data_IF_184287025719
#
_entry.id   IF_184287025719
#
_cell.length_a   1.000
_cell.length_b   1.000
_cell.length_c   1.000
_cell.angle_alpha   90.00
_cell.angle_beta   90.00
_cell.angle_gamma   90.00
#
_symmetry.space_group_name_H-M   'P 1'
#
loop_
_entity.id
_entity.type
_entity.pdbx_description
1 polymer ?
#
# COMPACT_ATOMS: atom_id res chain seq x y z
N UNK A 1 -60.35 -60.28 19.37
CA UNK A 1 -59.12 -59.76 18.91
C UNK A 1 -58.54 -58.96 19.72
N UNK A 2 -57.83 -58.60 20.33
CA UNK A 2 -57.13 -57.33 20.93
C UNK A 2 -55.80 -57.15 20.16
N UNK A 3 -55.76 -56.09 19.34
CA UNK A 3 -54.56 -55.40 18.82
C UNK A 3 -53.42 -54.92 19.31
N UNK A 4 -52.25 -55.27 19.68
CA UNK A 4 -50.94 -55.14 20.14
C UNK A 4 -50.98 -53.46 19.44
N UNK A 5 -50.75 -52.24 20.10
CA UNK A 5 -49.97 -51.43 19.38
C UNK A 5 -48.39 -51.60 19.12
N UNK A 6 -47.47 -51.33 18.79
CA UNK A 6 -46.32 -51.16 17.68
C UNK A 6 -45.72 -50.75 19.19
N UNK A 7 -44.22 -51.15 19.41
CA UNK A 7 -43.56 -50.55 21.08
C UNK A 7 -43.15 -49.16 20.58
N UNK A 8 -43.16 -48.58 21.53
CA UNK A 8 -42.28 -47.19 21.57
C UNK A 8 -40.69 -47.25 20.92
N UNK A 9 -40.37 -46.21 20.13
CA UNK A 9 -39.08 -46.02 19.89
C UNK A 9 -38.19 -46.38 21.27
N UNK A 10 -38.68 -45.82 22.20
CA UNK A 10 -37.57 -46.26 23.81
C UNK A 10 -37.71 -47.40 23.81
N UNK A 11 -38.88 -48.66 23.93
CA UNK A 11 -38.77 -49.80 24.32
C UNK A 11 -37.66 -50.30 23.67
N UNK A 12 -37.76 -50.22 22.32
CA UNK A 12 -36.57 -50.61 21.19
C UNK A 12 -35.34 -50.39 21.08
N UNK A 13 -34.91 -49.12 21.60
CA UNK A 13 -33.57 -48.66 22.26
C UNK A 13 -33.17 -49.39 23.45
N UNK A 14 -33.79 -49.89 24.56
CA UNK A 14 -33.73 -49.97 25.78
C UNK A 14 -33.45 -51.79 25.63
N UNK A 15 -34.01 -52.54 24.81
CA UNK A 15 -33.72 -53.65 23.93
C UNK A 15 -32.59 -54.11 23.81
N UNK A 16 -32.18 -53.12 22.59
CA UNK A 16 -31.11 -53.39 21.99
C UNK A 16 -29.32 -53.49 22.58
N UNK A 17 -28.67 -54.60 21.34
CA UNK A 17 -27.59 -54.71 22.24
C UNK A 17 -26.77 -53.34 22.33
N UNK A 18 -25.85 -53.56 23.25
CA UNK A 18 -25.03 -51.90 23.49
C UNK A 18 -24.11 -52.15 22.09
N UNK A 19 -23.57 -53.48 21.69
CA UNK A 19 -23.02 -53.51 20.04
C UNK A 19 -23.42 -53.13 18.98
N UNK A 20 -24.81 -52.91 19.04
CA UNK A 20 -25.93 -52.87 17.63
C UNK A 20 -25.80 -51.22 17.66
N UNK A 21 -25.95 -50.97 18.82
CA UNK A 21 -26.32 -48.97 19.30
C UNK A 21 -25.04 -48.47 18.77
N UNK A 22 -23.91 -49.03 19.27
CA UNK A 22 -22.57 -48.16 18.78
C UNK A 22 -22.14 -48.63 17.53
N UNK A 23 -22.44 -49.60 17.38
CA UNK A 23 -22.38 -49.80 15.18
C UNK A 23 -23.30 -48.95 14.46
N UNK A 24 -24.67 -48.54 15.00
CA UNK A 24 -24.99 -47.58 14.46
C UNK A 24 -24.41 -46.42 14.30
N UNK A 25 -24.61 -45.87 15.87
CA UNK A 25 -23.29 -44.63 15.91
C UNK A 25 -22.23 -44.36 14.82
N UNK A 26 -21.68 -45.34 15.40
CA UNK A 26 -20.34 -45.70 14.01
C UNK A 26 -20.65 -45.16 12.94
N UNK A 27 -21.58 -45.65 12.13
CA UNK A 27 -21.86 -45.65 10.63
C UNK A 27 -22.85 -44.41 10.72
N UNK A 28 -23.60 -43.86 11.67
CA UNK A 28 -24.15 -42.37 11.05
C UNK A 28 -23.14 -41.61 11.11
N UNK A 29 -21.73 -41.63 12.17
CA UNK A 29 -20.83 -40.84 12.01
C UNK A 29 -20.16 -40.84 10.58
N UNK A 30 -19.85 -42.36 10.38
CA UNK A 30 -18.82 -41.90 9.48
C UNK A 30 -19.61 -41.80 8.21
N UNK A 31 -20.93 -42.13 7.69
CA UNK A 31 -22.05 -41.29 6.99
C UNK A 31 -21.76 -39.72 7.23
N UNK A 32 -21.92 -38.83 8.03
CA UNK A 32 -21.77 -37.52 8.21
C UNK A 32 -20.41 -36.84 7.99
N UNK A 33 -19.47 -37.88 8.61
CA UNK A 33 -18.24 -37.31 7.90
C UNK A 33 -18.41 -37.74 6.66
N UNK A 34 -18.90 -39.02 6.07
CA UNK A 34 -18.52 -39.06 4.04
C UNK A 34 -19.70 -37.60 3.30
N UNK A 35 -20.39 -37.71 4.16
CA UNK A 35 -21.20 -36.08 3.37
C UNK A 35 -20.62 -34.91 3.66
N UNK A 36 -19.77 -34.68 4.72
CA UNK A 36 -19.09 -33.69 4.87
C UNK A 36 -18.44 -33.57 3.89
N UNK A 37 -17.34 -34.62 4.45
CA UNK A 37 -16.24 -34.41 2.90
C UNK A 37 -16.22 -34.84 1.44
N UNK A 38 -17.87 -35.34 0.80
CA UNK A 38 -18.45 -35.06 -0.39
C UNK A 38 -18.82 -33.89 -0.53
N UNK A 39 -20.08 -33.33 0.53
CA UNK A 39 -20.27 -31.62 0.20
C UNK A 39 -19.38 -30.95 0.07
N UNK A 40 -18.00 -30.74 0.78
CA UNK A 40 -16.94 -30.11 0.26
C UNK A 40 -16.22 -30.25 -0.54
N UNK A 41 -16.83 -31.03 -1.70
CA UNK A 41 -16.24 -30.18 -3.16
C UNK A 41 -15.61 -28.88 -3.28
N UNK A 42 -14.59 -28.69 -3.07
CA UNK A 42 -13.63 -27.46 -2.97
C UNK A 42 -13.98 -27.26 -4.75
N UNK A 43 -14.80 -26.40 -4.82
CA UNK A 43 -15.20 -26.02 -6.42
C UNK A 43 -13.86 -25.41 -7.10
N UNK A 44 -13.98 -26.62 -8.14
CA UNK A 44 -12.56 -26.48 -8.69
C UNK A 44 -12.18 -24.84 -9.11
N UNK A 45 -11.27 -23.84 -8.56
CA UNK A 45 -11.05 -22.78 -8.71
C UNK A 45 -10.31 -22.64 -10.12
N UNK A 46 -11.17 -22.12 -11.05
CA UNK A 46 -10.47 -21.56 -12.02
C UNK A 46 -9.52 -20.52 -12.25
N UNK A 47 -8.49 -20.76 -12.47
CA UNK A 47 -7.14 -20.01 -12.28
C UNK A 47 -7.55 -18.84 -13.53
N UNK A 48 -7.30 -17.86 -13.25
CA UNK A 48 -7.18 -16.49 -14.14
C UNK A 48 -6.01 -16.30 -14.79
N UNK A 49 -5.98 -16.18 -16.35
CA UNK A 49 -4.78 -16.02 -17.13
C UNK A 49 -4.04 -15.04 -16.35
N UNK A 50 -2.53 -14.92 -16.20
CA UNK A 50 -1.77 -13.92 -15.81
C UNK A 50 -1.29 -13.55 -17.35
N UNK A 51 -1.31 -12.00 -17.72
CA UNK A 51 -1.08 -11.76 -18.98
C UNK A 51 0.24 -11.44 -18.95
N UNK A 52 0.85 -10.98 -20.73
CA UNK A 52 2.10 -10.52 -20.62
C UNK A 52 2.18 -9.14 -21.32
N UNK A 53 2.53 -8.10 -21.03
CA UNK A 53 2.62 -6.76 -21.71
C UNK A 53 3.23 -6.77 -23.42
N UNK A 54 2.84 -6.57 -24.54
CA UNK A 54 2.69 -6.71 -25.93
C UNK A 54 4.07 -6.53 -26.08
N UNK A 55 4.63 -5.96 -25.73
CA UNK A 55 6.35 -6.03 -25.73
C UNK A 55 7.42 -6.58 -25.09
N UNK A 56 6.85 -7.76 -24.09
CA UNK A 56 7.53 -8.46 -24.00
C UNK A 56 8.24 -9.45 -25.25
N UNK A 57 9.73 -9.29 -24.44
CA UNK A 57 10.34 -9.96 -25.87
C UNK A 57 11.11 -11.42 -25.55
N UNK A 58 11.47 -12.26 -26.63
CA UNK A 58 11.43 -13.69 -26.17
C UNK A 58 12.37 -13.87 -25.07
N UNK A 59 13.69 -13.77 -25.31
CA UNK A 59 14.97 -13.67 -24.50
C UNK A 59 15.51 -12.45 -23.29
N UNK A 60 15.10 -11.14 -23.87
CA UNK A 60 14.78 -10.10 -22.57
C UNK A 60 13.84 -9.66 -22.12
N UNK A 61 12.61 -10.48 -22.00
CA UNK A 61 11.54 -10.13 -21.50
C UNK A 61 11.01 -8.47 -21.79
N UNK A 62 11.14 -7.76 -20.82
CA UNK A 62 10.45 -6.31 -20.26
C UNK A 62 11.83 -5.65 -20.15
N UNK A 63 13.30 -6.20 -20.15
CA UNK A 63 14.48 -5.56 -19.56
C UNK A 63 14.45 -3.81 -20.42
N UNK A 64 13.76 -4.08 -22.01
CA UNK A 64 13.57 -2.70 -22.62
C UNK A 64 12.93 -1.93 -22.06
N UNK A 65 11.82 -2.11 -21.99
CA UNK A 65 10.54 -1.65 -20.85
C UNK A 65 11.02 -0.63 -19.93
N UNK A 66 11.78 -1.40 -18.72
CA UNK A 66 11.82 -1.16 -17.67
C UNK A 66 13.01 0.06 -17.67
N UNK A 67 14.22 -0.26 -18.56
CA UNK A 67 15.10 0.46 -18.87
C UNK A 67 15.26 1.90 -19.85
N UNK A 68 14.07 1.94 -20.72
CA UNK A 68 13.99 2.54 -21.62
C UNK A 68 13.57 4.65 -20.62
N UNK A 69 14.14 4.94 -21.59
CA UNK A 69 13.94 6.88 -21.26
C UNK A 69 13.44 6.75 -19.94
N UNK A 70 14.39 6.13 -18.38
CA UNK A 70 13.93 6.31 -17.46
C UNK A 70 12.56 6.37 -16.75
N UNK A 71 11.80 5.79 -18.05
CA UNK A 71 10.02 6.22 -17.42
C UNK A 71 9.48 4.78 -17.01
N UNK A 72 10.06 3.92 -16.31
CA UNK A 72 9.40 3.03 -15.77
C UNK A 72 7.93 2.66 -15.40
N UNK A 73 8.08 3.33 -14.27
CA UNK A 73 7.08 3.82 -13.23
C UNK A 73 5.64 3.71 -14.84
N UNK A 74 6.08 5.07 -15.34
CA UNK A 74 4.73 5.22 -16.32
C UNK A 74 4.18 4.60 -16.70
N UNK A 75 5.12 3.84 -17.49
CA UNK A 75 4.98 2.31 -18.33
C UNK A 75 4.35 1.00 -17.68
N UNK A 76 4.85 1.40 -15.80
CA UNK A 76 4.21 0.28 -15.51
C UNK A 76 2.47 0.98 -15.17
N UNK A 77 2.11 2.21 -14.82
CA UNK A 77 1.10 2.48 -15.43
C UNK A 77 0.24 2.37 -16.40
N UNK A 78 1.16 2.78 -17.50
CA UNK A 78 0.28 2.41 -18.85
C UNK A 78 -0.47 1.02 -18.61
N UNK A 79 0.69 -0.03 -18.28
CA UNK A 79 0.04 -1.39 -18.69
C UNK A 79 -1.07 -1.74 -17.69
N UNK A 80 -0.91 -1.28 -16.23
CA UNK A 80 -2.02 -1.45 -15.49
C UNK A 80 -3.07 -0.79 -16.09
N UNK A 81 -3.29 0.30 -16.22
CA UNK A 81 -4.56 0.96 -17.41
C UNK A 81 -5.07 0.22 -18.77
N UNK A 82 -4.00 -0.13 -19.33
CA UNK A 82 -4.30 -0.81 -20.44
C UNK A 82 -5.05 -2.70 -19.93
N UNK A 83 -4.52 -3.12 -19.18
CA UNK A 83 -5.13 -4.59 -18.18
C UNK A 83 -6.31 -4.05 -17.39
N UNK A 84 -6.73 -3.19 -17.12
CA UNK A 84 -7.72 -2.78 -16.38
C UNK A 84 -8.48 -3.84 -15.02
N UNK A 85 -7.45 -4.33 -14.34
CA UNK A 85 -7.78 -5.15 -12.88
C UNK A 85 -7.41 -6.17 -13.75
N UNK A 86 -6.92 -6.76 -14.70
CA UNK A 86 -6.70 -8.05 -15.12
C UNK A 86 -5.47 -8.30 -14.25
N UNK A 87 -4.71 -9.86 -13.90
CA UNK A 87 -3.61 -9.56 -13.64
C UNK A 87 -2.22 -10.06 -14.55
N UNK A 88 -1.52 -9.24 -14.74
CA UNK A 88 -0.36 -9.21 -15.30
C UNK A 88 1.04 -9.31 -14.98
N UNK A 89 1.91 -10.04 -15.89
CA UNK A 89 2.89 -10.44 -14.79
C UNK A 89 4.25 -9.08 -15.65
N UNK A 90 5.39 -8.90 -15.19
CA UNK A 90 6.66 -8.53 -16.10
C UNK A 90 7.85 -9.83 -15.65
N UNK A 91 8.57 -9.60 -17.02
CA UNK A 91 9.55 -10.34 -16.72
C UNK A 91 10.63 -9.67 -17.08
N UNK A 92 11.68 -9.80 -16.01
CA UNK A 92 13.41 -9.78 -16.18
C UNK A 92 14.13 -10.53 -16.59
N UNK A 93 15.61 -10.59 -17.20
CA UNK A 93 16.27 -12.14 -16.96
C UNK A 93 16.79 -11.85 -15.89
N UNK A 94 16.96 -13.49 -15.45
CA UNK A 94 17.63 -13.95 -14.03
C UNK A 94 16.34 -13.47 -12.62
N UNK A 95 15.23 -13.31 -13.04
CA UNK A 95 14.53 -12.86 -12.00
C UNK A 95 13.37 -14.35 -12.29
N UNK A 96 13.06 -14.25 -11.43
CA UNK A 96 11.17 -15.12 -11.48
C UNK A 96 10.19 -13.91 -12.13
N UNK A 97 9.37 -14.48 -13.27
CA UNK A 97 8.10 -13.64 -13.19
C UNK A 97 7.21 -12.66 -11.89
N UNK A 98 7.53 -11.43 -11.88
CA UNK A 98 7.19 -10.69 -10.91
C UNK A 98 5.69 -10.21 -11.74
N UNK A 99 4.26 -10.68 -10.32
CA UNK A 99 3.27 -10.71 -11.02
C UNK A 99 2.63 -8.95 -10.40
N UNK A 100 2.41 -8.13 -11.20
CA UNK A 100 1.71 -6.63 -10.84
C UNK A 100 0.75 -6.68 -10.25
N UNK A 101 0.51 -6.21 -8.76
CA UNK A 101 -0.61 -6.05 -7.75
C UNK A 101 -0.65 -4.31 -7.73
N UNK A 102 -1.98 -3.53 -8.23
CA UNK A 102 -2.33 -2.65 -8.80
C UNK A 102 -3.72 -1.82 -8.65
N UNK A 103 -4.61 -2.81 -7.88
CA UNK A 103 -5.57 -2.50 -7.06
C UNK A 103 -6.31 -2.94 -5.86
N UNK A 104 -7.01 -2.07 -5.31
CA UNK A 104 -7.20 -2.42 -3.69
C UNK A 104 -7.07 -3.44 -2.87
N UNK A 105 -7.82 -4.55 -4.01
CA UNK A 105 -8.47 -5.89 -3.51
C UNK A 105 -7.01 -6.71 -3.74
N UNK A 106 -6.26 -6.52 -4.60
CA UNK A 106 -5.23 -6.98 -4.62
C UNK A 106 -4.05 -7.05 -3.64
N UNK A 107 -3.88 -5.45 -3.66
CA UNK A 107 -2.75 -4.79 -2.11
C UNK A 107 -3.58 -5.67 -1.27
N UNK A 108 -4.90 -5.53 -0.05
CA UNK A 108 -5.33 -5.94 0.89
C UNK A 108 -5.17 -7.14 0.65
N UNK A 109 -5.30 -8.28 -0.10
CA UNK A 109 -5.20 -9.69 0.04
C UNK A 109 -3.49 -9.98 0.07
N UNK A 110 -2.78 -9.21 -0.14
CA UNK A 110 -1.39 -9.80 0.08
C UNK A 110 -0.58 -9.15 1.19
N UNK A 111 -1.29 -8.05 1.89
CA UNK A 111 -0.49 -7.24 2.58
C UNK A 111 -1.68 -7.58 3.69
N UNK A 112 -2.93 -7.30 4.41
CA UNK A 112 -3.30 -8.29 4.98
C UNK A 112 -3.92 -9.58 5.62
N UNK A 113 -4.52 -10.15 4.56
CA UNK A 113 -5.43 -11.31 4.74
C UNK A 113 -4.33 -12.28 4.54
N UNK A 114 -3.35 -12.47 3.60
CA UNK A 114 -2.28 -13.48 3.78
C UNK A 114 -0.95 -13.13 3.92
N UNK A 115 -0.94 -12.43 4.48
CA UNK A 115 0.63 -11.16 5.15
C UNK A 115 1.36 -12.47 5.85
N UNK A 116 1.02 -13.36 6.29
CA UNK A 116 2.21 -13.99 6.58
C UNK A 116 2.50 -15.04 6.24
N UNK A 117 2.33 -15.16 5.01
CA UNK A 117 3.16 -15.89 3.67
C UNK A 117 3.60 -15.15 2.82
N UNK A 118 3.46 -13.85 2.36
CA UNK A 118 4.33 -12.89 1.78
C UNK A 118 5.40 -12.13 2.68
N UNK A 119 6.41 -12.67 2.17
CA UNK A 119 7.76 -12.05 2.84
C UNK A 119 8.27 -11.71 2.13
N UNK A 120 9.55 -10.82 2.22
CA UNK A 120 9.89 -9.89 1.81
C UNK A 120 10.79 -10.08 0.39
N UNK A 121 11.45 -11.35 0.62
CA UNK A 121 11.93 -12.23 -0.16
C UNK A 121 13.52 -12.19 -0.37
N UNK A 122 13.86 -12.99 -0.28
CA UNK A 122 15.55 -13.28 -0.70
C UNK A 122 16.51 -12.15 -1.08
N UNK A 123 15.84 -11.84 -3.08
CA UNK A 123 16.20 -11.24 -3.36
C UNK A 123 16.67 -9.57 -3.14
N UNK A 124 15.05 -9.34 -2.25
CA UNK A 124 15.14 -7.68 -2.12
C UNK A 124 16.30 -8.01 -0.65
N UNK A 125 15.87 -8.88 0.06
CA UNK A 125 16.89 -8.64 1.23
C UNK A 125 18.71 -9.01 0.92
N UNK A 126 18.76 -9.57 0.00
CA UNK A 126 20.30 -9.65 0.24
C UNK A 126 20.59 -8.43 -0.85
N UNK A 127 20.50 -7.34 -1.82
CA UNK A 127 20.60 -5.94 -2.16
C UNK A 127 20.24 -5.10 -1.23
N UNK A 128 19.53 -5.35 -0.46
CA UNK A 128 19.44 -4.15 0.92
C UNK A 128 20.19 -4.65 2.63
N UNK A 129 20.53 -5.71 2.27
CA UNK A 129 21.32 -6.31 3.88
C UNK A 129 22.71 -5.26 4.21
N UNK A 130 23.03 -4.72 3.02
CA UNK A 130 24.63 -4.09 2.77
C UNK A 130 23.79 -2.58 3.41
N UNK A 131 23.37 -2.15 2.86
CA UNK A 131 22.50 -0.77 3.44
C UNK A 131 21.59 -0.43 4.31
N UNK A 132 21.22 -2.00 4.93
CA UNK A 132 20.03 -1.58 6.12
C UNK A 132 20.23 -2.87 6.86
N UNK A 133 20.89 -3.34 6.59
CA UNK A 133 20.97 -4.84 7.91
C UNK A 133 19.81 -5.77 7.98
N UNK A 134 19.70 -6.44 9.12
CA UNK A 134 18.64 -6.79 9.39
C UNK A 134 17.90 -6.02 10.08
N UNK A 135 17.50 -4.55 9.43
CA UNK A 135 16.22 -4.12 9.88
C UNK A 135 14.57 -4.09 9.52
N UNK A 136 13.69 -3.39 10.52
CA UNK A 136 12.33 -3.80 10.66
C UNK A 136 11.53 -3.64 8.72
N UNK A 137 13.06 -2.95 8.00
CA UNK A 137 12.14 -2.99 6.58
C UNK A 137 12.34 -4.21 5.31
N UNK A 138 13.11 -5.09 6.26
CA UNK A 138 14.08 -6.31 5.10
C UNK A 138 13.47 -7.43 6.04
N UNK A 139 13.27 -7.56 7.36
CA UNK A 139 13.04 -9.05 8.17
C UNK A 139 11.82 -8.97 7.93
N UNK A 140 11.23 -10.58 8.31
CA UNK A 140 9.90 -10.64 8.57
C UNK A 140 10.46 -11.93 10.03
N UNK A 141 8.55 -12.60 9.80
CA UNK A 141 8.58 -13.44 10.84
C UNK A 141 8.31 -12.89 12.29
N UNK A 142 9.23 -13.75 13.55
CA UNK A 142 9.36 -13.12 15.10
C UNK A 142 10.24 -12.04 15.07
N UNK A 143 11.32 -11.61 14.23
CA UNK A 143 12.57 -10.50 14.29
C UNK A 143 11.88 -9.20 14.02
N UNK A 144 10.42 -9.44 13.33
CA UNK A 144 9.86 -8.41 12.63
C UNK A 144 8.93 -7.99 13.13
N UNK A 145 8.49 -8.82 13.91
CA UNK A 145 7.18 -8.96 14.84
C UNK A 145 7.74 -8.22 16.21
N UNK A 146 9.44 -8.54 16.83
CA UNK A 146 10.22 -7.54 18.17
C UNK A 146 10.30 -6.42 17.73
N UNK A 147 10.68 -5.95 16.25
CA UNK A 147 11.32 -4.78 16.02
C UNK A 147 10.07 -4.18 15.82
N UNK A 148 9.13 -4.46 15.41
CA UNK A 148 7.80 -3.79 15.01
C UNK A 148 7.29 -3.47 16.29
N UNK A 149 7.11 -3.83 17.60
CA UNK A 149 6.55 -3.65 18.66
C UNK A 149 7.76 -2.67 19.33
N UNK A 150 8.90 -2.64 19.55
CA UNK A 150 10.38 -1.95 19.67
C UNK A 150 9.96 -0.38 19.07
N UNK A 151 9.68 -0.60 17.45
CA UNK A 151 9.51 0.64 16.37
C UNK A 151 8.30 1.56 16.94
N UNK A 152 7.27 1.27 17.35
CA UNK A 152 6.02 1.66 18.03
C UNK A 152 6.29 2.46 18.75
N UNK A 153 7.76 1.74 19.88
CA UNK A 153 7.41 2.61 21.47
C UNK A 153 8.63 3.10 20.83
N UNK A 154 9.69 3.21 19.25
CA UNK A 154 10.19 4.48 19.53
C UNK A 154 10.04 6.04 19.65
N UNK A 155 8.92 6.17 18.99
CA UNK A 155 8.35 7.71 19.45
C UNK A 155 8.08 7.54 20.73
N UNK A 156 8.65 6.75 22.04
CA UNK A 156 8.28 7.32 23.47
C UNK A 156 9.51 6.90 24.60
N UNK A 157 10.47 6.36 24.21
CA UNK A 157 11.48 5.49 24.67
C UNK A 157 12.79 6.51 24.69
N UNK A 158 13.56 6.63 25.30
CA UNK A 158 15.01 7.15 25.77
C UNK A 158 16.17 6.38 24.83
N UNK A 159 15.56 4.93 24.81
CA UNK A 159 16.55 3.62 24.76
C UNK A 159 16.83 3.18 23.26
N UNK A 160 16.92 4.11 22.23
CA UNK A 160 16.26 3.56 20.61
C UNK A 160 17.49 3.73 19.90
N UNK A 161 19.00 3.71 20.36
CA UNK A 161 20.01 3.79 20.07
C UNK A 161 20.17 2.90 18.48
N UNK A 162 19.64 1.54 19.04
CA UNK A 162 19.70 0.21 17.61
C UNK A 162 19.22 0.69 16.83
N UNK A 163 17.87 1.20 16.69
CA UNK A 163 17.22 1.08 15.23
C UNK A 163 17.60 2.89 14.87
N UNK A 164 18.76 3.72 15.14
CA UNK A 164 17.87 4.98 14.98
C UNK A 164 18.52 5.33 13.69
N UNK A 165 19.70 4.64 13.14
CA UNK A 165 20.33 4.21 11.78
C UNK A 165 19.01 4.18 11.10
N UNK A 166 18.26 3.35 10.86
CA UNK A 166 17.24 2.67 9.95
C UNK A 166 16.28 3.76 9.87
N UNK A 167 15.53 4.64 11.05
CA UNK A 167 14.52 5.29 10.68
C UNK A 167 15.12 6.67 10.34
N UNK A 168 16.76 7.18 10.74
CA UNK A 168 17.20 8.08 10.47
C UNK A 168 17.07 8.04 8.26
N UNK A 169 17.90 7.02 7.86
CA UNK A 169 17.67 6.87 6.40
C UNK A 169 16.26 6.55 5.48
N UNK A 170 15.79 6.08 6.39
CA UNK A 170 13.89 5.95 6.08
C UNK A 170 12.99 6.94 6.04
N UNK A 171 13.41 8.08 7.00
CA UNK A 171 12.50 9.12 7.03
C UNK A 171 12.96 10.25 6.39
N UNK A 172 14.66 10.79 6.15
CA UNK A 172 15.23 11.69 5.88
C UNK A 172 14.70 12.48 4.55
N UNK A 173 14.79 11.29 3.72
CA UNK A 173 14.99 11.41 1.86
C UNK A 173 13.38 11.29 2.00
N UNK A 174 12.41 10.50 2.32
CA UNK A 174 11.06 10.53 2.16
C UNK A 174 10.51 11.56 2.38
N UNK A 175 10.45 12.48 3.55
CA UNK A 175 9.80 13.67 3.83
C UNK A 175 10.51 14.66 3.29
N UNK A 176 12.01 14.68 2.68
CA UNK A 176 12.60 15.54 1.79
C UNK A 176 11.89 16.13 0.83
N UNK A 177 12.24 15.24 -0.44
CA UNK A 177 11.42 14.44 -1.48
C UNK A 177 9.87 14.96 -2.02
N UNK A 178 9.44 14.64 -0.58
CA UNK A 178 8.21 14.58 -0.41
C UNK A 178 7.74 16.33 -0.30
N UNK A 179 8.17 17.11 0.53
CA UNK A 179 8.14 18.58 0.23
C UNK A 179 8.56 19.05 -1.05
N UNK A 180 10.03 18.59 -1.93
CA UNK A 180 10.31 19.02 -2.63
C UNK A 180 9.02 18.81 -3.83
N UNK A 181 8.23 17.80 -3.64
CA UNK A 181 7.28 17.75 -4.56
C UNK A 181 5.90 17.92 -4.24
N UNK A 182 5.67 18.63 -3.13
CA UNK A 182 4.39 19.82 -2.56
C UNK A 182 5.06 21.61 -3.26
N UNK A 183 6.23 21.31 -3.13
CA UNK A 183 6.24 22.92 -3.97
C UNK A 183 6.34 22.77 -5.37
N UNK A 184 7.03 21.84 -5.76
CA UNK A 184 6.45 21.88 -7.61
C UNK A 184 5.13 21.84 -7.27
N UNK A 185 4.49 21.27 -7.08
CA UNK A 185 2.92 21.25 -7.34
C UNK A 185 2.12 22.57 -7.16
N UNK A 186 3.05 22.91 -5.91
CA UNK A 186 2.06 24.44 -5.75
C UNK A 186 2.58 25.59 -6.82
N UNK A 187 3.72 25.20 -7.49
CA UNK A 187 4.68 26.27 -8.66
C UNK A 187 3.30 25.88 -9.93
N UNK A 188 3.32 25.16 -10.31
CA UNK A 188 2.70 24.58 -11.55
C UNK A 188 0.80 24.99 -10.92
N UNK A 189 0.38 24.73 -9.74
CA UNK A 189 -0.73 25.19 -9.63
C UNK A 189 -1.14 26.36 -8.25
N UNK A 190 -0.68 27.77 -8.94
CA UNK A 190 -0.84 28.78 -8.22
C UNK A 190 -2.28 29.32 -7.40
N UNK A 191 -3.40 28.38 -7.71
CA UNK A 191 -4.70 28.85 -7.26
C UNK A 191 -4.36 27.96 -5.81
N UNK A 192 -4.03 26.63 -5.71
CA UNK A 192 -4.14 25.74 -4.67
C UNK A 192 -3.27 26.52 -3.92
N UNK A 193 -1.85 27.03 -4.08
CA UNK A 193 -1.24 27.78 -3.24
C UNK A 193 -2.02 28.98 -2.84
N UNK A 194 -2.69 29.96 -3.21
CA UNK A 194 -3.56 31.20 -2.81
C UNK A 194 -4.60 30.42 -1.67
N UNK A 195 -5.50 29.28 -2.46
CA UNK A 195 -6.48 28.46 -1.37
C UNK A 195 -5.59 28.08 0.01
N UNK A 196 -4.41 27.55 0.60
CA UNK A 196 -3.70 27.28 1.47
C UNK A 196 -3.57 28.77 2.30
N UNK A 197 -2.78 29.52 2.00
CA UNK A 197 -3.14 31.36 2.26
C UNK A 197 -4.05 31.53 2.90
N UNK A 198 -5.41 31.46 1.69
CA UNK A 198 -6.31 31.61 2.84
C UNK A 198 -6.79 31.17 3.51
N UNK A 199 -7.19 29.85 3.56
CA UNK A 199 -7.49 28.82 5.20
C UNK A 199 -6.27 29.48 6.33
N UNK A 200 -5.22 29.58 5.96
CA UNK A 200 -4.15 30.00 6.57
C UNK A 200 -4.44 31.54 7.29
N UNK A 201 -5.17 32.31 6.74
CA UNK A 201 -5.40 33.61 7.46
C UNK A 201 -7.09 33.75 7.90
N UNK A 202 -7.55 32.57 7.55
CA UNK A 202 -9.09 32.61 8.10
C UNK A 202 -8.93 31.64 9.45
N UNK A 203 -7.71 31.14 9.59
CA UNK A 203 -7.84 29.66 10.97
C UNK A 203 -7.03 30.41 11.86
N UNK A 204 -5.80 31.37 11.94
CA UNK A 204 -4.92 31.47 12.24
C UNK A 204 -4.84 32.72 12.93
N UNK A 205 -4.47 32.72 14.42
CA UNK A 205 -4.30 34.19 14.37
C UNK A 205 -2.70 34.36 15.04
N UNK A 206 -2.09 35.40 13.45
CA UNK A 206 -1.00 35.34 13.42
C UNK A 206 -0.29 36.81 14.39
N UNK A 207 0.44 36.28 15.87
CA UNK A 207 1.26 36.45 16.71
C UNK A 207 3.00 36.64 16.14
N UNK A 208 3.03 38.13 15.47
CA UNK A 208 3.93 38.32 14.53
C UNK A 208 5.20 37.74 14.24
N UNK A 209 5.56 36.66 15.34
CA UNK A 209 6.70 36.51 15.16
C UNK A 209 6.80 34.21 15.67
N UNK A 210 5.49 34.14 16.15
CA UNK A 210 5.27 32.49 16.63
C UNK A 210 5.33 31.75 15.46
N UNK A 211 6.09 30.72 15.83
CA UNK A 211 6.28 29.30 15.16
C UNK A 211 5.24 28.62 14.82
N UNK A 212 4.43 28.04 14.07
CA UNK A 212 3.54 27.19 14.08
C UNK A 212 3.41 26.17 14.86
N UNK A 213 3.18 25.30 15.58
CA UNK A 213 3.14 24.21 16.13
C UNK A 213 2.34 23.53 15.60
N UNK A 214 2.52 21.80 15.80
CA UNK A 214 1.49 20.78 15.18
C UNK A 214 0.15 20.76 15.89
N UNK A 215 -0.07 21.66 17.12
CA UNK A 215 -1.64 21.38 17.59
C UNK A 215 -2.55 23.01 16.49
N UNK A 216 -1.10 24.15 16.41
CA UNK A 216 -1.98 25.14 15.67
C UNK A 216 -2.27 24.88 14.31
N UNK A 217 -1.66 23.76 13.52
CA UNK A 217 -1.93 23.40 12.29
C UNK A 217 -2.88 22.53 11.75
N UNK A 218 -3.56 21.94 13.00
CA UNK A 218 -4.82 20.71 13.27
C UNK A 218 -6.35 21.03 12.42
N UNK A 219 -6.42 22.55 12.36
CA UNK A 219 -7.51 23.07 11.74
C UNK A 219 -7.27 23.55 9.86
N UNK A 220 -6.00 23.34 9.70
CA UNK A 220 -5.47 23.42 8.14
C UNK A 220 -6.17 22.30 7.10
N UNK A 221 -7.29 22.10 6.83
CA UNK A 221 -8.07 21.42 6.20
C UNK A 221 -7.19 21.28 5.20
N UNK A 222 -7.23 22.09 4.20
CA UNK A 222 -6.82 22.87 2.57
C UNK A 222 -5.47 22.09 2.64
N UNK A 223 -4.41 22.61 3.26
CA UNK A 223 -2.67 21.99 3.60
C UNK A 223 -3.07 20.43 3.40
N UNK A 224 -3.94 19.64 4.21
CA UNK A 224 -3.74 18.48 4.27
C UNK A 224 -3.86 17.34 3.32
N UNK A 225 -5.20 18.16 2.44
CA UNK A 225 -6.03 17.94 1.41
C UNK A 225 -4.31 17.96 0.57
N UNK A 226 -3.82 18.66 -0.06
CA UNK A 226 -2.56 18.94 -0.71
C UNK A 226 -1.39 18.29 -0.38
N UNK A 227 -1.26 17.65 0.85
CA UNK A 227 -0.21 16.71 1.40
C UNK A 227 -0.71 15.69 0.72
N UNK A 228 -1.71 15.18 1.00
CA UNK A 228 -2.46 13.59 0.48
C UNK A 228 -2.39 13.67 -0.90
N UNK A 229 -3.14 14.38 -1.17
CA UNK A 229 -2.58 14.71 -2.72
C UNK A 229 -1.49 14.17 -3.95
N UNK A 230 -0.86 14.90 -2.99
CA UNK A 230 0.70 15.10 -3.23
C UNK A 230 1.76 13.71 -3.19
N UNK A 231 1.52 13.10 -1.87
CA UNK A 231 1.41 11.68 -1.46
C UNK A 231 0.77 10.80 -2.49
N UNK A 232 0.10 10.82 -2.88
CA UNK A 232 -0.89 10.04 -4.17
C UNK A 232 -0.06 10.24 -5.56
N UNK A 233 -0.22 11.44 -5.54
CA UNK A 233 0.30 12.07 -7.01
C UNK A 233 1.63 11.20 -7.28
N UNK A 234 2.78 11.79 -6.26
CA UNK A 234 4.30 11.69 -6.34
C UNK A 234 4.37 10.62 -5.23
N UNK A 235 4.39 9.10 -5.31
CA UNK A 235 4.82 8.58 -4.16
C UNK A 235 6.14 8.11 -3.94
N UNK A 236 6.78 8.57 -3.15
CA UNK A 236 8.42 8.47 -3.23
C UNK A 236 8.99 7.35 -3.00
N UNK A 237 8.03 6.35 -2.43
CA UNK A 237 8.49 5.22 -2.47
C UNK A 237 7.15 4.24 -3.97
N UNK A 238 7.88 4.57 -4.83
CA UNK A 238 6.81 3.84 -6.15
C UNK A 238 6.68 2.49 -6.02
N UNK A 239 7.75 2.02 -5.69
CA UNK A 239 6.94 0.04 -5.88
C UNK A 239 7.80 -0.60 -4.53
N UNK A 240 7.18 -1.63 -4.66
CA UNK A 240 8.01 -2.38 -3.53
C UNK A 240 7.58 -4.03 -3.65
N UNK A 241 7.91 -5.02 -3.22
CA UNK A 241 8.31 -6.49 -4.05
C UNK A 241 7.73 -7.52 -2.41
N UNK A 242 6.58 -8.70 -2.70
CA UNK A 242 6.97 -9.67 -1.85
C UNK A 242 7.29 -10.54 -2.62
N UNK A 243 7.84 -11.80 -1.81
CA UNK A 243 7.95 -12.99 -2.10
C UNK A 243 6.95 -14.36 -1.31
N UNK A 244 6.16 -15.05 -2.22
CA UNK A 244 5.42 -16.29 -1.89
C UNK A 244 5.74 -16.84 -1.02
N UNK A 245 5.72 -17.71 -0.03
CA UNK A 245 6.58 -18.74 0.52
C UNK A 245 5.37 -20.34 0.52
N UNK A 246 4.50 -19.86 -0.86
CA UNK A 246 3.95 -21.25 -0.68
C UNK A 246 2.71 -21.38 -1.56
N UNK A 247 2.54 -22.09 -2.51
CA UNK A 247 1.65 -22.21 -3.75
C UNK A 247 -0.11 -20.99 -3.10
N UNK A 248 -0.36 -20.70 -3.87
CA UNK A 248 -1.67 -19.84 -3.51
C UNK A 248 -2.73 -18.97 -4.41
N UNK A 249 -3.63 -18.46 -4.16
CA UNK A 249 -4.34 -17.85 -4.91
C UNK A 249 -4.44 -16.26 -4.39
N UNK A 250 -3.86 -15.31 -4.97
CA UNK A 250 -4.39 -13.79 -4.88
C UNK A 250 -5.92 -13.39 -5.24
N UNK A 251 -6.73 -12.60 -4.68
CA UNK A 251 -8.12 -12.62 -4.80
C UNK A 251 -9.25 -13.63 -5.54
N UNK A 252 -8.53 -15.02 -4.69
CA UNK A 252 -9.51 -15.89 -4.99
C UNK A 252 -8.87 -16.76 -6.32
N UNK A 253 -8.45 -16.20 -7.13
CA UNK A 253 -8.10 -17.11 -8.71
C UNK A 253 -7.18 -16.52 -9.04
N UNK A 254 -5.82 -15.54 -8.85
CA UNK A 254 -4.63 -15.02 -9.30
C UNK A 254 -3.73 -16.23 -8.87
N UNK A 255 -3.28 -17.30 -9.87
CA UNK A 255 -2.34 -18.52 -8.94
C UNK A 255 -0.67 -17.51 -8.58
N UNK A 256 -0.93 -17.74 -7.60
CA UNK A 256 0.70 -17.50 -7.13
C UNK A 256 2.05 -18.31 -6.76
N UNK A 257 3.01 -19.02 -7.47
CA UNK A 257 4.01 -20.01 -7.25
C UNK A 257 4.06 -20.05 -5.81
N UNK A 258 5.08 -20.80 -5.08
CA UNK A 258 5.99 -20.75 -4.01
C UNK A 258 7.34 -20.47 -4.47
N UNK A 259 8.08 -19.10 -4.29
CA UNK A 259 8.79 -18.31 -4.65
C UNK A 259 8.96 -17.32 -5.70
N UNK A 260 7.62 -17.29 -6.22
CA UNK A 260 6.78 -16.29 -7.39
C UNK A 260 7.24 -14.63 -6.30
N UNK A 261 7.35 -13.80 -6.93
CA UNK A 261 7.62 -12.41 -6.49
C UNK A 261 6.01 -11.25 -6.64
N UNK A 262 5.72 -10.49 -6.21
CA UNK A 262 4.54 -10.06 -6.88
C UNK A 262 5.26 -8.56 -5.99
N UNK A 263 4.48 -7.46 -7.06
CA UNK A 263 5.52 -6.60 -7.65
C UNK A 263 3.88 -5.38 -6.74
N UNK A 264 4.10 -4.84 -5.24
CA UNK A 264 3.15 -3.63 -4.95
C UNK A 264 3.60 -2.32 -5.97
N UNK A 265 3.04 -2.48 -6.98
CA UNK A 265 3.14 -0.87 -7.94
C UNK A 265 1.95 -0.04 -7.51
N UNK A 266 2.91 0.69 -6.27
CA UNK A 266 2.28 2.13 -5.42
C UNK A 266 2.08 3.18 -6.13
N UNK A 267 2.75 3.53 -7.44
CA UNK A 267 2.65 4.51 -8.50
C UNK A 267 1.63 4.51 -9.11
N UNK A 268 1.48 3.21 -9.54
CA UNK A 268 0.37 2.73 -10.51
C UNK A 268 -1.04 2.88 -10.13
N UNK A 269 -1.38 2.07 -8.77
CA UNK A 269 -2.87 2.14 -7.74
C UNK A 269 -2.85 3.59 -7.46
N UNK A 270 -2.18 4.31 -7.11
CA UNK A 270 -2.48 5.98 -6.86
C UNK A 270 -2.71 6.78 -8.31
N UNK A 271 -2.43 6.33 -9.28
CA UNK A 271 -2.76 7.23 -10.56
C UNK A 271 -3.80 6.30 -11.49
N UNK A 272 -4.27 5.08 -10.72
CA UNK A 272 -5.13 4.12 -11.90
C UNK A 272 -7.00 4.95 -11.23
N UNK A 273 -7.16 5.54 -12.61
CA UNK A 273 -8.31 6.20 -13.27
C UNK A 273 -9.43 5.04 -12.64
N UNK A 274 -9.44 3.45 -12.40
CA UNK A 274 -10.20 2.33 -11.77
C UNK A 274 -10.56 2.86 -10.41
N UNK A 275 -9.47 2.94 -9.91
CA UNK A 275 -9.46 3.38 -8.65
C UNK A 275 -9.38 4.70 -8.33
N UNK A 276 -8.83 5.72 -8.60
CA UNK A 276 -9.37 7.15 -8.43
C UNK A 276 -10.80 8.02 -9.65
N UNK A 277 -11.10 7.52 -10.51
CA UNK A 277 -11.75 8.00 -11.60
C UNK A 277 -10.96 8.60 -12.93
N UNK A 278 -11.59 9.38 -13.49
CA UNK A 278 -11.61 9.97 -14.48
C UNK A 278 -10.40 10.81 -14.42
N UNK A 279 -10.44 11.37 -13.16
CA UNK A 279 -9.51 12.75 -13.12
C UNK A 279 -8.63 11.94 -12.10
N UNK A 280 -7.49 10.55 -12.37
CA UNK A 280 -6.90 10.00 -11.71
C UNK A 280 -5.66 10.82 -12.07
N UNK A 281 -5.02 11.32 -13.55
CA UNK A 281 -4.26 11.88 -13.52
C UNK A 281 -4.35 13.50 -13.25
N UNK A 282 -4.82 13.90 -12.44
CA UNK A 282 -4.64 15.64 -12.54
C UNK A 282 -4.60 15.24 -10.94
N UNK A 283 -3.96 16.89 -10.55
CA UNK A 283 -3.35 17.35 -9.20
C UNK A 283 -4.53 17.51 -8.56
N UNK A 284 -5.56 17.04 -7.66
CA UNK A 284 -7.02 17.71 -7.33
C UNK A 284 -7.03 17.07 -5.72
N UNK A 285 -6.86 18.56 -5.08
CA UNK A 285 -6.63 18.45 -3.54
C UNK A 285 -8.11 18.23 -2.86
N UNK A 286 -8.85 18.55 -3.39
CA UNK A 286 -10.58 19.02 -3.27
C UNK A 286 -11.48 17.73 -3.35
N UNK A 287 -10.35 16.83 -3.58
CA UNK A 287 -11.14 15.23 -3.72
C UNK A 287 -10.79 14.38 -2.03
N UNK A 288 -10.16 15.41 -1.52
CA UNK A 288 -9.82 14.87 -0.10
C UNK A 288 -10.66 15.38 0.72
N UNK A 289 -12.00 16.15 0.18
CA UNK A 289 -12.12 17.02 1.83
C UNK A 289 -13.64 16.89 1.15
N UNK A 290 -14.54 16.16 2.18
CA UNK A 290 -16.27 16.14 2.28
C UNK A 290 -17.06 17.47 1.66
N UNK A 291 -17.75 17.11 1.03
CA UNK A 291 -18.25 18.95 0.53
C UNK A 291 -19.82 19.27 1.34
N UNK A 292 -19.63 18.11 2.28
CA UNK A 292 -20.79 18.30 3.48
C UNK A 292 -20.47 18.92 4.28
N UNK A 293 -19.00 18.41 4.87
CA UNK A 293 -18.58 18.82 6.08
C UNK A 293 -17.46 19.79 6.71
N UNK A 294 -17.09 20.18 5.20
CA UNK A 294 -14.99 20.76 5.05
C UNK A 294 -14.37 19.67 5.48
N UNK A 295 -14.45 18.46 5.85
CA UNK A 295 -13.10 17.26 6.82
C UNK A 295 -13.05 16.57 5.46
N UNK A 296 -11.70 16.32 6.26
CA UNK A 296 -10.90 15.11 5.23
C UNK A 296 -11.56 14.17 5.55
N UNK A 297 -11.82 13.32 4.16
CA UNK A 297 -12.02 11.93 3.67
C UNK A 297 -11.69 10.85 4.45
N UNK A 298 -11.82 10.15 5.07
CA UNK A 298 -11.22 8.70 5.23
C UNK A 298 -10.98 8.06 4.05
N UNK A 299 -9.59 7.79 3.47
CA UNK A 299 -9.55 7.20 2.32
C UNK A 299 -8.44 5.86 2.88
N UNK A 300 -9.25 4.07 2.14
CA UNK A 300 -8.29 3.14 3.34
C UNK A 300 -6.89 3.60 2.11
N UNK A 301 -6.00 2.71 3.41
CA UNK A 301 -4.42 2.37 2.94
C UNK A 301 -4.79 1.79 1.70
N UNK A 302 -5.21 0.85 1.76
CA UNK A 302 -5.58 -0.22 0.48
C UNK A 302 -6.06 0.53 -1.12
N UNK A 303 -6.04 1.80 -0.62
CA UNK A 303 -6.32 2.78 -1.85
C UNK A 303 -5.61 4.02 -1.73
N UNK A 304 -5.40 4.26 -1.25
CA UNK A 304 -3.91 5.36 -1.22
C UNK A 304 -2.70 4.22 -0.32
N UNK A 305 -2.22 3.82 -0.98
CA UNK A 305 -1.31 2.84 -1.09
C UNK A 305 0.49 3.40 -0.12
N UNK A 306 0.30 4.56 -0.59
CA UNK A 306 1.81 5.53 -0.21
C UNK A 306 2.89 5.03 1.04
N UNK A 307 2.13 4.90 1.82
CA UNK A 307 2.37 3.90 3.23
C UNK A 307 2.73 2.93 3.46
N UNK A 308 2.04 1.90 2.29
CA UNK A 308 1.50 0.40 2.52
C UNK A 308 0.17 0.62 3.29
N UNK A 309 0.03 -0.92 3.26
CA UNK A 309 -1.19 -1.16 3.99
C UNK A 309 -1.03 -2.66 4.98
N UNK A 310 -1.99 -3.03 6.07
CA UNK A 310 -1.95 -4.23 6.69
C UNK A 310 -0.69 -3.89 7.93
N UNK A 311 -0.41 -5.02 8.38
CA UNK A 311 0.70 -4.82 9.44
C UNK A 311 2.13 -4.44 9.13
N UNK A 312 2.15 -3.89 8.12
CA UNK A 312 3.43 -3.48 7.49
C UNK A 312 3.13 -2.08 7.25
N UNK A 313 2.32 -1.56 7.13
CA UNK A 313 2.50 0.19 7.06
C UNK A 313 3.13 0.76 8.06
N UNK A 314 3.48 2.18 7.28
CA UNK A 314 4.84 2.66 7.65
C UNK A 314 4.44 3.17 9.21
N UNK A 315 5.83 2.94 10.22
CA UNK A 315 5.36 3.05 11.55
C UNK A 315 6.16 4.71 11.58
N UNK A 316 6.50 5.20 10.52
CA UNK A 316 6.57 7.09 10.94
C UNK A 316 5.73 7.69 10.13
N UNK A 317 4.48 7.03 9.57
CA UNK A 317 3.27 7.40 8.90
C UNK A 317 2.89 8.95 9.66
N UNK A 318 2.50 8.82 10.94
CA UNK A 318 1.93 9.68 11.96
C UNK A 318 2.99 11.17 11.66
N UNK A 319 4.67 10.69 12.16
CA UNK A 319 5.80 11.69 12.27
C UNK A 319 5.52 12.50 10.53
N UNK A 320 5.94 11.42 9.83
CA UNK A 320 5.66 12.01 8.14
C UNK A 320 4.78 12.87 7.91
N UNK A 321 3.14 12.80 8.23
CA UNK A 321 2.37 13.61 8.22
C UNK A 321 2.44 14.66 9.16
N UNK A 322 2.71 15.15 9.90
CA UNK A 322 3.10 15.96 11.06
C UNK A 322 4.29 16.53 10.44
N UNK A 323 5.58 16.66 10.02
CA UNK A 323 6.55 16.69 9.43
C UNK A 323 6.18 18.23 8.64
N UNK A 324 5.27 17.07 7.58
CA UNK A 324 4.88 17.32 5.78
C UNK A 324 3.78 18.87 6.35
N UNK A 325 2.74 18.44 7.30
CA UNK A 325 1.92 20.40 7.89
C UNK A 325 3.01 20.90 8.50
N UNK A 326 3.75 20.54 8.92
CA UNK A 326 4.28 21.80 10.07
C UNK A 326 5.42 22.68 8.98
N UNK A 327 6.02 21.90 8.76
CA UNK A 327 7.36 22.32 7.62
C UNK A 327 6.55 23.20 6.24
N UNK A 328 5.40 22.71 6.20
CA UNK A 328 4.78 23.54 5.08
C UNK A 328 3.91 24.49 5.11
N UNK A 329 3.25 24.63 6.28
CA UNK A 329 2.55 25.59 6.83
C UNK A 329 3.49 26.98 7.32
N UNK A 330 4.70 26.61 8.00
CA UNK A 330 5.51 27.74 8.45
C UNK A 330 6.68 28.58 7.54
N UNK A 331 7.03 27.38 6.21
CA UNK A 331 7.17 28.11 5.26
C UNK A 331 6.24 28.87 4.22
N UNK A 332 5.49 28.48 4.03
CA UNK A 332 4.27 28.99 3.35
C UNK A 332 3.72 30.29 3.89
N UNK A 333 3.73 30.97 5.52
CA UNK A 333 3.00 31.87 5.80
C UNK A 333 4.20 32.78 6.03
N UNK A 334 5.31 32.53 6.12
CA UNK A 334 6.71 33.20 5.99
C UNK A 334 6.81 33.16 4.50
N UNK A 335 7.15 32.78 3.57
CA UNK A 335 7.46 32.99 2.45
C UNK A 335 6.88 33.27 1.39
N UNK A 336 7.03 33.27 0.09
CA UNK A 336 6.25 33.30 -0.91
C UNK A 336 7.13 32.37 -2.37
N UNK A 337 7.28 31.12 -3.12
CA UNK A 337 8.03 30.85 -3.69
C UNK A 337 7.35 30.70 -5.02
N UNK A 338 8.13 31.09 -6.09
CA UNK A 338 7.93 31.55 -7.52
C UNK A 338 9.12 30.32 -7.76
N UNK A 339 8.50 29.33 -8.33
CA UNK A 339 9.69 27.68 -8.97
C UNK A 339 9.54 28.39 -10.35
N UNK A 340 10.88 28.02 -11.02
CA UNK A 340 10.98 27.91 -12.01
C UNK A 340 10.76 26.74 -12.90
N UNK A 341 9.56 26.29 -13.44
CA UNK A 341 9.16 25.09 -14.28
C UNK A 341 9.95 25.09 -15.47
N UNK A 342 10.42 26.18 -15.84
CA UNK A 342 11.45 26.00 -17.51
C UNK A 342 12.33 24.73 -16.92
N UNK A 343 12.98 24.62 -15.45
CA UNK A 343 13.93 24.13 -15.12
C UNK A 343 13.58 22.53 -15.12
N UNK A 344 11.95 22.61 -14.57
CA UNK A 344 11.92 21.09 -14.02
C UNK A 344 10.08 20.83 -14.81
N UNK A 345 10.57 19.40 -15.86
CA UNK A 345 9.15 19.34 -16.25
C UNK A 345 8.51 18.30 -15.84
N UNK A 346 8.76 17.81 -14.56
CA UNK A 346 8.30 16.73 -13.64
C UNK A 346 8.76 15.53 -13.75
N UNK A 347 9.66 15.27 -14.41
CA UNK A 347 9.95 13.70 -14.77
C UNK A 347 10.77 13.66 -13.53
N UNK A 348 10.81 12.11 -13.88
CA UNK A 348 11.61 11.60 -12.52
C UNK A 348 13.07 10.78 -12.69
N UNK A 349 13.78 10.38 -11.94
CA UNK A 349 14.65 9.70 -12.12
C UNK A 349 14.89 8.37 -11.60
N UNK A 350 15.26 7.61 -12.25
CA UNK A 350 14.84 6.51 -12.24
C UNK A 350 15.94 5.65 -10.95
N UNK A 351 15.15 4.89 -10.01
CA UNK A 351 15.89 4.81 -8.78
C UNK A 351 14.58 4.14 -7.29
N UNK A 352 15.55 4.04 -6.35
CA UNK A 352 14.94 3.31 -5.23
C UNK A 352 13.34 4.41 -4.72
N UNK A 353 13.96 5.64 -4.87
CA UNK A 353 12.99 6.49 -4.68
C UNK A 353 12.42 7.47 -5.84
N UNK A 354 11.62 8.03 -5.85
CA UNK A 354 10.69 8.87 -6.92
C UNK A 354 11.17 10.10 -6.66
N UNK A 355 12.84 10.40 -6.87
CA UNK A 355 13.23 11.69 -6.94
C UNK A 355 13.03 12.41 -8.56
N UNK A 356 12.92 14.23 -8.36
CA UNK A 356 13.35 14.82 -9.74
C UNK A 356 14.09 14.54 -10.42
N UNK A 357 14.23 14.27 -11.59
CA UNK A 357 15.05 14.38 -12.47
C UNK A 357 16.02 15.45 -12.73
N UNK A 358 15.51 16.29 -13.00
CA UNK A 358 16.15 17.68 -12.95
C UNK A 358 15.62 18.72 -11.49
N UNK A 359 16.82 19.48 -11.11
CA UNK A 359 16.41 20.54 -10.08
C UNK A 359 15.48 21.00 -10.15
N UNK A 360 15.40 21.54 -8.80
CA UNK A 360 13.92 22.39 -8.67
C UNK A 360 14.26 24.01 -8.00
N UNK A 361 14.75 24.75 -9.00
CA UNK A 361 15.06 25.84 -8.84
C UNK A 361 14.21 26.72 -8.34
N UNK A 362 14.13 27.61 -7.01
CA UNK A 362 12.88 28.41 -6.57
C UNK A 362 13.59 29.50 -6.21
N UNK A 363 12.43 30.87 -6.97
CA UNK A 363 13.05 32.30 -5.93
C UNK A 363 12.16 32.03 -5.06
N UNK A 364 13.04 32.72 -3.53
CA UNK A 364 12.19 32.81 -1.91
C UNK A 364 11.65 34.45 -1.88
N UNK A 365 10.56 34.80 -1.82
CA UNK A 365 10.58 36.19 -0.87
C UNK A 365 9.48 36.17 0.21
N UNK A 366 10.13 36.67 1.37
CA UNK A 366 9.73 36.90 2.68
C UNK A 366 8.68 37.93 2.29
N UNK A 367 7.56 37.80 2.78
CA UNK A 367 5.82 37.95 3.20
C UNK A 367 5.88 38.60 4.05
#
# INVERSE_FOLDING_TARGET
MRVIPPPSLESVLQNADSSIVATFGVLVIALLYSVHVLGSKKQAIKPRRIHNPDSTLPVIGNLLDVTKDDRVHDWLLEQCIKFKGEPWQMNIPGAQPTVIMYIPEMMEDVTSTQFGTFEKGQFQRERMEQMLGDSIVLTDGERWQRQRKAGVKFFTSQDLVEFILTFVLAARDTTALTLAWIFYELGRNPQVEKAIRKEMTEKLDFGKDAYLTAEDIRSLTYLEAVIKETLRFHPVAPFTTRQKTKDTFVCGDIPIKKGQTVGLSIYSINRNPMVWGPDAHEFNPERWIDTKTGNIINVPATKLFTFAAGPRICVGMTLAMMELRVVSANLLRKYRFEVDLSKNDGSYAAGMTLNMQYPLPVNVKRV
#
